data_IF_144107674822
#
_entry.id   IF_144107674822
#
_cell.length_a   1.000
_cell.length_b   1.000
_cell.length_c   1.000
_cell.angle_alpha   90.00
_cell.angle_beta   90.00
_cell.angle_gamma   90.00
#
_symmetry.space_group_name_H-M   'P 1'
#
loop_
_entity.id
_entity.type
_entity.pdbx_description
1 polymer ?
#
# COMPACT_ATOMS: atom_id res chain seq x y z
N UNK A 1 -14.85 27.04 -12.22
CA UNK A 1 -14.64 26.04 -11.07
C UNK A 1 -13.47 25.03 -11.23
N UNK A 2 -12.03 25.29 -10.35
CA UNK A 2 -11.37 24.66 -10.62
C UNK A 2 -11.45 23.58 -10.15
N UNK A 3 -11.99 22.31 -9.91
CA UNK A 3 -11.98 21.20 -9.10
C UNK A 3 -10.54 21.21 -8.34
N UNK A 4 -10.29 21.34 -6.85
CA UNK A 4 -9.12 20.79 -6.10
C UNK A 4 -8.93 19.78 -6.80
N UNK A 5 -8.04 19.43 -7.60
CA UNK A 5 -7.94 17.55 -7.92
C UNK A 5 -7.42 16.96 -6.42
N UNK A 6 -8.14 15.89 -5.85
CA UNK A 6 -7.51 15.10 -4.48
C UNK A 6 -6.44 14.66 -4.86
N UNK A 7 -5.85 15.54 -3.37
CA UNK A 7 -4.29 15.74 -3.55
C UNK A 7 -3.83 13.98 -2.91
N UNK A 8 -3.16 13.69 -3.93
CA UNK A 8 -2.66 12.03 -4.36
C UNK A 8 -1.33 11.94 -3.76
N UNK A 9 -0.51 11.18 -2.82
CA UNK A 9 0.63 10.97 -2.75
C UNK A 9 1.36 10.10 -3.64
N UNK A 10 1.99 10.70 -4.09
CA UNK A 10 3.39 10.51 -4.91
C UNK A 10 3.59 9.36 -4.82
N UNK A 11 3.68 8.48 -5.82
CA UNK A 11 4.15 7.30 -5.68
C UNK A 11 4.78 6.07 -7.01
N UNK A 12 5.80 5.64 -6.78
CA UNK A 12 6.69 5.24 -7.82
C UNK A 12 6.15 3.59 -7.88
N UNK A 13 6.61 2.88 -9.01
CA UNK A 13 6.27 1.70 -9.67
C UNK A 13 7.22 0.62 -8.88
N UNK A 14 6.60 -0.36 -8.66
CA UNK A 14 7.63 -1.51 -7.88
C UNK A 14 8.43 -1.87 -9.03
N UNK A 15 9.48 -2.70 -9.02
CA UNK A 15 10.34 -3.42 -9.90
C UNK A 15 9.85 -4.79 -10.10
N UNK A 16 8.74 -5.11 -9.47
CA UNK A 16 7.87 -6.80 -10.20
C UNK A 16 7.11 -6.61 -11.30
N UNK A 17 7.05 -5.24 -11.66
CA UNK A 17 6.25 -4.87 -13.08
C UNK A 17 4.92 -4.70 -12.69
N UNK A 18 4.26 -5.13 -11.57
CA UNK A 18 2.88 -4.98 -10.88
C UNK A 18 2.37 -3.20 -11.60
N UNK A 19 0.94 -3.21 -11.74
CA UNK A 19 0.54 -1.82 -12.42
C UNK A 19 0.49 -0.90 -10.53
N UNK A 20 0.31 0.41 -11.08
CA UNK A 20 0.18 1.51 -10.47
C UNK A 20 -1.54 1.60 -10.39
N UNK A 21 -1.88 1.48 -9.31
CA UNK A 21 -3.51 2.17 -8.65
C UNK A 21 -3.62 3.15 -9.65
N UNK A 22 -4.81 4.15 -10.09
CA UNK A 22 -5.12 5.40 -10.68
C UNK A 22 -4.97 6.99 -9.57
N UNK A 23 -4.65 6.15 -8.22
CA UNK A 23 -4.53 6.99 -7.06
C UNK A 23 -3.98 6.54 -5.76
N UNK A 24 -2.94 7.32 -5.21
CA UNK A 24 -3.02 6.59 -4.27
C UNK A 24 -3.03 8.05 -3.05
N UNK A 25 -3.86 7.79 -1.88
CA UNK A 25 -3.62 8.59 -0.55
C UNK A 25 -3.12 7.78 0.65
N UNK A 26 -1.90 8.31 1.32
CA UNK A 26 -1.38 7.89 2.82
C UNK A 26 -1.28 8.94 3.39
N UNK A 27 -2.74 8.56 4.73
CA UNK A 27 -2.78 9.64 5.67
C UNK A 27 -3.17 11.06 4.54
N UNK A 28 -2.29 12.15 5.19
CA UNK A 28 -2.05 13.96 4.52
C UNK A 28 -0.91 13.60 3.83
N UNK A 29 0.08 12.76 3.05
CA UNK A 29 1.56 13.00 2.93
C UNK A 29 1.12 13.23 1.14
N UNK A 30 1.00 14.23 0.90
CA UNK A 30 1.38 14.82 -0.72
C UNK A 30 2.50 15.17 -1.24
N UNK A 31 3.83 14.86 -0.40
CA UNK A 31 5.17 15.35 -1.13
C UNK A 31 5.87 14.26 -0.39
N UNK A 32 6.85 13.60 -0.88
CA UNK A 32 7.87 12.82 -0.55
C UNK A 32 9.22 13.46 -0.38
N UNK A 33 9.55 12.84 1.16
CA UNK A 33 9.16 11.38 2.18
C UNK A 33 8.12 11.91 2.47
N UNK A 34 7.01 11.12 2.48
CA UNK A 34 5.98 11.14 3.88
C UNK A 34 6.36 10.85 5.08
N UNK A 35 5.78 12.19 6.14
CA UNK A 35 6.47 11.95 7.71
C UNK A 35 4.70 11.26 8.59
N UNK A 36 6.11 9.33 8.86
CA UNK A 36 4.71 8.61 9.63
C UNK A 36 5.57 8.88 10.93
N UNK A 37 5.10 8.79 12.27
CA UNK A 37 5.49 8.58 13.16
C UNK A 37 5.10 7.03 13.87
N UNK A 38 6.38 6.67 14.15
CA UNK A 38 6.63 5.33 14.56
C UNK A 38 5.74 5.19 15.77
N UNK A 39 4.55 4.10 15.36
CA UNK A 39 4.26 3.49 16.44
C UNK A 39 2.63 4.39 16.12
N UNK A 40 2.63 5.43 15.61
CA UNK A 40 1.12 5.43 14.96
C UNK A 40 0.47 4.88 14.05
N UNK A 41 -0.75 4.93 13.65
CA UNK A 41 -1.60 4.45 12.76
C UNK A 41 -1.47 4.84 11.35
N UNK A 42 -1.42 4.02 10.25
CA UNK A 42 -0.91 4.52 8.42
C UNK A 42 -2.40 4.09 7.63
N UNK A 43 -3.25 5.01 7.40
CA UNK A 43 -3.88 4.58 6.62
C UNK A 43 -3.84 4.63 5.02
N UNK A 44 -4.05 4.12 4.41
CA UNK A 44 -3.27 3.99 2.59
C UNK A 44 -4.58 3.61 1.71
N UNK A 45 -5.08 4.75 1.40
CA UNK A 45 -6.20 4.32 0.04
C UNK A 45 -5.43 3.98 -0.99
N UNK A 46 -6.19 3.17 -1.99
CA UNK A 46 -5.42 3.51 -3.36
C UNK A 46 -6.94 2.99 -4.44
N UNK A 47 -7.40 4.08 -5.56
CA UNK A 47 -8.46 4.18 -6.09
C UNK A 47 -8.01 3.15 -7.58
N UNK A 48 -9.08 2.90 -8.22
CA UNK A 48 -8.78 2.11 -9.64
C UNK A 48 -7.77 1.17 -9.83
N UNK A 49 -7.41 0.18 -8.59
CA UNK A 49 -6.45 -0.73 -8.93
C UNK A 49 -6.89 -1.65 -9.93
N UNK A 50 -6.46 -1.72 -11.13
CA UNK A 50 -6.78 -2.70 -12.23
C UNK A 50 -6.16 -4.02 -11.86
N UNK A 51 -6.60 -5.19 -12.08
CA UNK A 51 -6.09 -6.63 -11.81
C UNK A 51 -5.51 -6.90 -12.88
N UNK A 52 -4.86 -6.98 -13.41
CA UNK A 52 -3.96 -7.72 -14.89
C UNK A 52 -3.87 -9.39 -14.64
N UNK A 53 -4.57 -9.80 -13.57
CA UNK A 53 -4.77 -11.18 -13.44
C UNK A 53 -6.20 -11.66 -12.85
N UNK A 54 -6.32 -12.83 -13.48
CA UNK A 54 -7.86 -13.75 -12.57
C UNK A 54 -7.70 -14.17 -10.85
N UNK A 55 -7.96 -13.58 -10.21
CA UNK A 55 -7.68 -14.24 -8.88
C UNK A 55 -8.94 -14.35 -7.61
N UNK A 56 -8.63 -15.28 -7.41
CA UNK A 56 -9.76 -15.50 -6.22
C UNK A 56 -9.80 -14.60 -4.88
N UNK A 57 -8.22 -14.65 -4.46
CA UNK A 57 -7.98 -14.48 -3.49
C UNK A 57 -7.32 -12.78 -3.86
N UNK A 58 -6.93 -12.20 -2.62
CA UNK A 58 -5.73 -11.27 -2.41
C UNK A 58 -4.96 -11.04 -1.07
N UNK A 59 -4.09 -10.65 -0.92
CA UNK A 59 -3.36 -10.99 -0.36
C UNK A 59 -2.30 -9.71 -0.40
N UNK A 60 -2.49 -8.36 0.77
CA UNK A 60 -1.36 -7.57 1.14
C UNK A 60 -0.26 -7.70 1.41
N UNK A 61 0.54 -7.21 1.19
CA UNK A 61 2.37 -7.27 1.37
C UNK A 61 2.72 -5.71 1.87
N UNK A 62 3.78 -5.61 2.93
CA UNK A 62 4.24 -4.73 3.09
C UNK A 62 6.10 -5.04 3.05
N UNK A 63 6.98 -4.55 2.38
CA UNK A 63 8.05 -4.30 2.57
C UNK A 63 9.40 -2.67 2.89
N UNK A 64 9.30 -3.19 3.93
CA UNK A 64 10.17 -1.64 4.27
C UNK A 64 11.73 -1.79 4.14
N UNK A 65 12.37 -1.19 3.38
CA UNK A 65 13.79 -1.65 3.11
C UNK A 65 14.06 0.33 3.65
N UNK A 66 15.57 -0.14 4.18
CA UNK A 66 16.12 0.72 5.30
C UNK A 66 17.69 0.79 4.23
N UNK A 67 18.15 1.74 3.70
CA UNK A 67 19.42 1.59 3.32
C UNK A 67 19.74 0.33 2.16
N UNK A 68 18.88 -0.19 1.40
CA UNK A 68 18.93 -1.43 1.11
C UNK A 68 19.15 -2.72 1.43
N UNK A 69 18.94 -2.69 3.05
CA UNK A 69 18.38 -3.69 4.25
C UNK A 69 16.95 -3.75 4.56
N UNK A 70 16.24 -5.12 3.77
CA UNK A 70 14.62 -5.29 3.93
C UNK A 70 14.37 -5.92 5.15
N UNK A 71 13.86 -5.12 5.88
CA UNK A 71 13.17 -5.12 7.11
C UNK A 71 12.05 -5.67 7.50
N UNK A 72 11.74 -7.03 7.95
CA UNK A 72 10.48 -7.67 7.41
C UNK A 72 9.77 -7.26 8.34
N UNK A 73 8.63 -6.93 8.14
CA UNK A 73 7.13 -6.26 8.41
C UNK A 73 6.12 -7.02 8.70
N UNK A 74 5.56 -7.52 10.34
CA UNK A 74 4.98 -8.44 10.03
C UNK A 74 3.39 -8.21 9.64
N UNK A 75 2.78 -7.94 8.78
CA UNK A 75 1.23 -7.71 8.48
C UNK A 75 0.74 -8.78 9.30
N UNK A 76 -0.81 -8.12 10.26
CA UNK A 76 -1.49 -8.95 11.09
C UNK A 76 -2.39 -9.97 9.86
N UNK A 77 -2.65 -11.04 10.41
CA UNK A 77 -2.89 -12.26 9.28
C UNK A 77 -4.60 -11.07 9.32
N UNK A 78 -4.79 -10.41 9.61
CA UNK A 78 -6.39 -9.81 9.78
C UNK A 78 -6.43 -8.94 8.79
N UNK A 79 -5.27 -7.85 8.45
CA UNK A 79 -4.77 -7.27 7.50
C UNK A 79 -4.47 -8.00 5.79
N UNK A 80 -4.01 -8.83 6.45
CA UNK A 80 -3.60 -10.03 5.00
C UNK A 80 -4.49 -10.32 3.63
N UNK A 81 -5.47 -10.78 4.60
CA UNK A 81 -6.12 -10.78 3.06
C UNK A 81 -7.25 -9.50 2.65
N UNK A 82 -7.19 -9.21 1.94
CA UNK A 82 -7.11 -7.79 1.34
C UNK A 82 -8.71 -7.91 0.59
N UNK A 83 -9.41 -9.20 0.60
CA UNK A 83 -10.61 -9.05 0.04
C UNK A 83 -11.70 -8.90 0.98
N UNK A 84 -11.04 -9.48 2.24
CA UNK A 84 -12.02 -9.27 3.62
C UNK A 84 -11.53 -7.62 4.43
N UNK A 85 -10.81 -7.36 4.34
CA UNK A 85 -9.97 -6.59 5.31
C UNK A 85 -10.38 -5.21 4.74
N UNK A 86 -9.49 -4.81 3.46
CA UNK A 86 -9.77 -3.53 2.88
C UNK A 86 -10.33 -3.16 1.33
N UNK A 87 -11.06 -4.33 0.82
CA UNK A 87 -11.98 -3.95 -0.46
C UNK A 87 -13.37 -4.06 -0.30
N UNK A 88 -13.85 -3.32 -0.85
CA UNK A 88 -15.29 -3.70 -0.73
C UNK A 88 -15.67 -4.81 -0.94
N UNK A 89 -17.23 -5.30 -0.22
CA UNK A 89 -17.65 -6.52 0.05
C UNK A 89 -18.09 -7.02 -1.54
N UNK A 90 -17.96 -8.22 -1.49
CA UNK A 90 -17.30 -8.78 -3.16
C UNK A 90 -16.92 -8.52 -4.19
N UNK A 91 -15.81 -7.97 -3.75
CA UNK A 91 -14.61 -7.58 -4.76
C UNK A 91 -13.88 -9.14 -5.06
N UNK A 92 -13.93 -9.95 -4.25
CA UNK A 92 -13.42 -11.50 -4.76
C UNK A 92 -14.35 -12.15 -5.32
N UNK A 93 -14.42 -13.22 -6.30
CA UNK A 93 -13.14 -13.33 -6.99
C UNK A 93 -12.77 -12.05 -8.13
N UNK A 94 -11.78 -11.60 -8.35
CA UNK A 94 -11.18 -11.11 -9.03
C UNK A 94 -11.20 -11.14 -10.94
N UNK A 95 -11.52 -10.78 -12.01
CA UNK A 95 -11.14 -10.92 -13.00
C UNK A 95 -9.96 -10.48 -13.60
N UNK A 96 -9.53 -10.64 -14.74
CA UNK A 96 -8.38 -9.66 -15.57
C UNK A 96 -8.80 -8.51 -15.63
N UNK A 97 -8.81 -7.70 -15.82
CA UNK A 97 -9.20 -6.65 -16.47
C UNK A 97 -10.35 -5.16 -15.16
N UNK A 98 -10.58 -6.47 -14.73
CA UNK A 98 -11.69 -5.42 -13.31
C UNK A 98 -10.87 -4.86 -12.29
N UNK A 99 -11.58 -3.65 -12.13
CA UNK A 99 -10.73 -2.38 -11.34
C UNK A 99 -11.86 -2.47 -10.11
N UNK A 100 -10.95 -2.07 -8.84
CA UNK A 100 -11.40 -2.03 -7.26
C UNK A 100 -11.01 -0.94 -6.69
N UNK A 101 -11.20 -0.39 -5.28
CA UNK A 101 -10.63 0.42 -4.84
C UNK A 101 -9.98 -0.73 -3.17
N UNK A 102 -9.05 -0.09 -2.62
CA UNK A 102 -8.63 -0.97 -1.49
C UNK A 102 -7.89 0.23 -0.49
N UNK A 103 -8.25 -0.20 0.70
CA UNK A 103 -8.08 0.70 2.11
C UNK A 103 -7.17 0.01 2.50
N UNK A 104 -5.77 0.29 3.22
CA UNK A 104 -5.13 -0.69 3.86
C UNK A 104 -4.92 0.52 4.97
N UNK A 105 -5.72 0.22 6.27
CA UNK A 105 -5.72 0.60 7.46
C UNK A 105 -4.95 -0.08 8.25
N UNK A 106 -3.49 0.53 8.93
CA UNK A 106 -2.90 -0.72 9.59
C UNK A 106 -2.60 0.24 11.01
N UNK A 107 -2.90 -0.06 11.80
CA UNK A 107 -3.34 0.54 13.66
C UNK A 107 -1.76 0.85 14.10
N UNK A 108 -1.02 0.77 13.51
CA UNK A 108 0.59 1.31 13.97
C UNK A 108 1.42 0.23 15.03
N UNK A 109 2.75 0.12 14.62
CA UNK A 109 3.81 -0.93 14.96
C UNK A 109 4.90 -0.14 15.17
N UNK A 110 5.53 0.03 16.36
CA UNK A 110 6.68 0.89 16.59
C UNK A 110 7.58 -0.83 15.47
N UNK A 111 8.43 0.32 15.06
CA UNK A 111 9.47 -0.41 13.63
C UNK A 111 11.03 0.00 14.97
N UNK A 112 10.83 0.30 15.99
CA UNK A 112 12.10 0.76 17.09
C UNK A 112 12.76 1.66 15.96
N UNK A 113 12.89 2.02 15.28
CA UNK A 113 13.73 3.10 14.37
C UNK A 113 12.63 4.49 14.48
N UNK A 114 13.68 5.59 14.31
CA UNK A 114 12.89 6.80 13.97
C UNK A 114 14.56 7.30 13.72
N UNK A 115 14.18 9.06 12.97
CA UNK A 115 15.01 9.88 12.37
C UNK A 115 15.65 8.99 11.23
N UNK A 116 15.01 8.39 10.14
CA UNK A 116 15.42 7.60 9.40
C UNK A 116 14.60 8.11 8.29
N UNK A 117 15.02 7.94 7.02
CA UNK A 117 13.67 7.60 6.12
C UNK A 117 14.41 6.02 5.30
N UNK A 118 12.80 5.58 5.09
CA UNK A 118 12.88 4.06 4.52
C UNK A 118 12.08 4.43 3.60
N UNK A 119 12.38 3.27 2.59
CA UNK A 119 11.64 3.33 1.37
C UNK A 119 10.81 1.82 1.99
N UNK A 120 9.39 2.03 1.27
CA UNK A 120 8.35 1.07 1.76
C UNK A 120 7.61 1.23 0.42
N UNK A 121 7.37 -0.82 0.37
CA UNK A 121 6.78 -1.05 -0.90
C UNK A 121 5.61 -1.87 -0.06
N UNK A 122 4.36 -1.18 -0.88
CA UNK A 122 2.81 -2.13 -0.52
C UNK A 122 2.29 -2.52 -1.66
N UNK A 123 1.40 -4.11 -1.62
CA UNK A 123 0.74 -4.15 -2.51
C UNK A 123 -0.12 -4.92 -2.35
N UNK A 124 -0.84 -5.37 -3.48
CA UNK A 124 -1.50 -7.18 -3.61
C UNK A 124 -1.01 -7.93 -4.62
N UNK A 125 -1.09 -9.20 -3.95
CA UNK A 125 -0.55 -9.97 -4.62
C UNK A 125 -1.96 -11.10 -4.77
N UNK A 126 -2.52 -11.74 -5.79
CA UNK A 126 -3.21 -12.53 -6.21
C UNK A 126 -2.92 -14.14 -5.72
N UNK A 127 -3.52 -15.24 -6.28
CA UNK A 127 -3.41 -17.04 -5.82
C UNK A 127 -1.82 -16.75 -6.76
N UNK A 128 -1.40 -17.89 -5.91
CA UNK A 128 0.37 -18.22 -6.27
C UNK A 128 1.10 -16.88 -6.65
N UNK A 129 0.84 -15.87 -5.65
CA UNK A 129 1.97 -14.84 -5.88
C UNK A 129 1.84 -13.99 -6.93
N UNK A 130 0.71 -14.36 -7.92
CA UNK A 130 0.64 -12.79 -9.02
C UNK A 130 0.76 -11.48 -8.54
N UNK A 131 0.91 -10.75 -9.60
CA UNK A 131 1.61 -9.57 -9.11
C UNK A 131 -0.11 -8.61 -9.61
N UNK A 132 -0.78 -8.02 -8.76
CA UNK A 132 -2.05 -7.55 -8.75
C UNK A 132 -1.18 -6.24 -8.76
N UNK A 133 -1.09 -5.09 -7.80
CA UNK A 133 -0.72 -3.93 -7.74
C UNK A 133 0.43 -3.53 -6.85
N UNK A 134 1.36 -2.67 -6.98
CA UNK A 134 2.49 -2.48 -6.54
C UNK A 134 3.16 -0.91 -6.38
N UNK A 135 3.25 -0.08 -4.97
CA UNK A 135 3.37 1.14 -5.04
C UNK A 135 4.97 1.36 -4.17
N UNK A 136 5.46 2.21 -4.49
CA UNK A 136 6.89 2.39 -4.14
C UNK A 136 6.86 3.89 -3.27
N UNK A 137 6.70 4.15 -2.27
CA UNK A 137 7.12 5.57 -1.68
C UNK A 137 8.20 5.59 -0.68
N UNK A 138 8.69 6.91 -0.38
CA UNK A 138 9.68 6.84 0.57
C UNK A 138 8.94 7.64 1.66
N UNK A 139 9.80 7.19 3.03
CA UNK A 139 8.77 7.87 3.91
C UNK A 139 10.49 7.96 5.56
N UNK A 140 9.85 9.19 5.76
CA UNK A 140 10.40 9.33 7.12
C UNK A 140 10.21 8.97 8.35
N UNK A 141 10.73 8.19 8.94
CA UNK A 141 9.95 8.29 9.92
C UNK A 141 10.51 8.59 11.59
N UNK A 142 9.42 9.63 11.89
CA UNK A 142 9.62 10.74 13.07
C UNK A 142 9.23 10.15 14.37
N UNK A 143 9.69 10.57 15.77
CA UNK A 143 9.55 9.83 16.93
C UNK A 143 8.19 10.41 17.74
N UNK A 144 7.78 9.75 17.74
CA UNK A 144 6.22 9.95 18.52
C UNK A 144 6.33 10.85 19.68
#
# INVERSE_FOLDING_TARGET
MRADSPTTTPVRQCGNGAPLPASVIINDCTAMPCTLVDGAPVVAFAEGITSPVATASLNSFITVRLAGLQIPFPLPPELADACVAGTPPGTCPVAAGDSFDYTLDFAGQSLGMTGVTVQIEVGLTGDGGSQVTCVLFDAFIASN
#
